data_IF_509563428089
#
_entry.id   IF_509563428089
#
_cell.length_a   1.000
_cell.length_b   1.000
_cell.length_c   1.000
_cell.angle_alpha   90.00
_cell.angle_beta   90.00
_cell.angle_gamma   90.00
#
_symmetry.space_group_name_H-M   'P 1'
#
loop_
_entity.id
_entity.type
_entity.pdbx_description
1 polymer ?
#
# COMPACT_ATOMS: atom_id res chain seq x y z
N UNK A 1 -4.98 -27.96 19.37
CA UNK A 1 -4.28 -27.31 20.30
C UNK A 1 -5.01 -26.59 21.19
N UNK A 2 -5.46 -26.69 22.69
CA UNK A 2 -6.58 -25.71 23.14
C UNK A 2 -6.35 -24.41 23.23
N UNK A 3 -7.40 -23.54 22.43
CA UNK A 3 -6.93 -22.11 22.54
C UNK A 3 -6.65 -21.73 23.69
N UNK A 4 -5.40 -20.52 23.74
CA UNK A 4 -5.24 -19.80 24.69
C UNK A 4 -6.15 -19.11 25.11
N UNK A 5 -6.59 -18.44 26.21
CA UNK A 5 -6.97 -17.37 26.46
C UNK A 5 -7.30 -16.04 25.68
N UNK A 6 -5.60 -16.23 25.46
CA UNK A 6 -5.91 -14.47 24.20
C UNK A 6 -6.30 -15.17 22.96
N UNK A 7 -6.47 -16.08 22.37
CA UNK A 7 -7.65 -16.66 21.52
C UNK A 7 -8.68 -16.75 21.33
N UNK A 8 -9.31 -17.10 22.82
CA UNK A 8 -10.56 -16.64 22.89
C UNK A 8 -11.12 -15.16 23.23
N UNK A 9 -10.54 -14.18 24.13
CA UNK A 9 -10.83 -12.89 24.03
C UNK A 9 -10.67 -12.76 22.86
N UNK A 10 -9.56 -12.63 21.75
CA UNK A 10 -9.50 -12.02 20.73
C UNK A 10 -10.56 -12.63 19.51
N UNK A 11 -11.47 -13.83 20.19
CA UNK A 11 -12.46 -14.14 19.10
C UNK A 11 -13.49 -12.94 19.58
N UNK A 12 -13.67 -12.58 20.84
CA UNK A 12 -15.01 -12.12 21.24
C UNK A 12 -15.07 -10.41 20.97
N UNK A 13 -14.09 -9.99 21.83
CA UNK A 13 -13.70 -8.70 21.31
C UNK A 13 -12.26 -8.47 20.13
N UNK A 14 -12.53 -8.68 18.96
CA UNK A 14 -11.53 -8.89 17.53
C UNK A 14 -11.03 -7.23 17.54
N UNK A 15 -11.80 -6.35 17.06
CA UNK A 15 -11.00 -5.11 17.18
C UNK A 15 -10.25 -4.44 18.84
N UNK A 16 -10.88 -4.74 19.94
CA UNK A 16 -9.94 -3.90 20.68
C UNK A 16 -8.70 -4.63 21.39
N UNK A 17 -8.78 -6.33 20.93
CA UNK A 17 -7.79 -7.14 20.64
C UNK A 17 -6.54 -6.60 19.39
N UNK A 18 -6.86 -6.29 18.32
CA UNK A 18 -6.43 -5.69 17.55
C UNK A 18 -5.85 -4.44 17.71
N UNK A 19 -6.61 -3.51 17.96
CA UNK A 19 -5.82 -2.47 18.97
C UNK A 19 -4.60 -2.45 19.91
N UNK A 20 -5.06 -3.25 21.25
CA UNK A 20 -4.04 -3.40 21.84
C UNK A 20 -2.52 -4.24 21.08
N UNK A 21 -2.80 -4.99 20.55
CA UNK A 21 -1.91 -5.68 19.30
C UNK A 21 -1.26 -4.33 18.54
N UNK A 22 -2.01 -4.06 18.22
CA UNK A 22 -1.62 -2.78 17.30
C UNK A 22 -0.44 -1.80 17.81
N UNK A 23 -0.63 -1.16 19.05
CA UNK A 23 0.10 -0.39 20.05
C UNK A 23 0.73 -0.63 20.42
N UNK A 24 1.01 -2.20 21.33
CA UNK A 24 2.11 -2.87 21.35
C UNK A 24 3.37 -2.66 20.43
N UNK A 25 2.92 -3.29 18.85
CA UNK A 25 3.85 -3.47 18.40
C UNK A 25 4.67 -1.90 17.53
N UNK A 26 3.52 -1.12 17.38
CA UNK A 26 3.50 0.01 17.34
C UNK A 26 4.69 1.07 18.23
N UNK A 27 4.49 0.19 19.57
CA UNK A 27 5.61 0.90 20.38
C UNK A 27 7.19 0.03 20.53
N UNK A 28 6.90 -1.46 20.23
CA UNK A 28 8.13 -1.88 20.23
C UNK A 28 8.80 -1.09 18.50
N UNK A 29 8.21 -0.92 17.37
CA UNK A 29 9.29 -0.51 16.68
C UNK A 29 9.27 1.23 16.77
N UNK A 30 8.96 2.06 17.71
CA UNK A 30 9.39 3.22 18.26
C UNK A 30 10.42 3.23 18.85
N UNK A 31 10.38 2.40 19.86
CA UNK A 31 11.26 2.23 20.86
C UNK A 31 12.69 1.69 20.29
N UNK A 32 12.69 0.85 19.37
CA UNK A 32 13.62 0.43 18.45
C UNK A 32 14.62 1.71 17.42
N UNK A 33 13.28 2.58 16.59
CA UNK A 33 13.44 3.52 15.99
C UNK A 33 14.23 4.55 16.79
N UNK A 34 13.98 5.06 18.17
CA UNK A 34 13.95 6.22 18.99
C UNK A 34 15.61 5.75 19.90
N UNK A 35 15.77 4.47 19.96
CA UNK A 35 17.10 3.77 20.23
C UNK A 35 18.12 3.73 19.82
N UNK A 36 17.75 3.55 18.56
CA UNK A 36 18.82 3.59 17.08
C UNK A 36 20.37 4.22 17.17
N UNK A 37 21.51 3.51 17.28
CA UNK A 37 22.12 4.68 17.39
C UNK A 37 22.78 5.61 16.14
N UNK A 38 22.95 7.43 16.93
CA UNK A 38 23.78 7.65 15.32
C UNK A 38 22.39 8.66 14.90
N UNK A 39 23.31 9.54 14.03
CA UNK A 39 22.95 10.15 13.31
C UNK A 39 22.83 9.50 12.14
N UNK A 40 23.82 8.80 12.16
CA UNK A 40 24.53 7.91 10.64
C UNK A 40 25.06 9.08 9.69
N UNK A 41 25.23 8.39 8.79
CA UNK A 41 26.08 9.39 7.90
C UNK A 41 24.90 10.25 6.87
N UNK A 42 24.17 10.16 7.69
CA UNK A 42 22.47 11.21 7.44
C UNK A 42 23.10 12.83 7.07
N UNK A 43 23.27 13.13 6.37
CA UNK A 43 23.59 15.25 5.58
C UNK A 43 22.18 15.35 5.01
N UNK A 44 21.03 14.56 4.94
CA UNK A 44 19.96 14.93 3.60
C UNK A 44 18.86 15.49 5.05
N UNK A 45 18.62 14.60 6.15
CA UNK A 45 17.80 14.86 7.36
C UNK A 45 18.14 15.95 7.98
N UNK A 46 19.10 16.37 8.20
CA UNK A 46 19.85 17.26 9.07
C UNK A 46 19.61 18.69 7.97
N UNK A 47 18.99 18.54 6.79
CA UNK A 47 18.49 20.17 6.36
C UNK A 47 17.62 20.15 6.27
N UNK A 48 16.59 19.69 6.80
CA UNK A 48 15.03 19.46 7.03
C UNK A 48 14.85 20.84 8.47
N UNK A 49 15.87 20.62 9.07
CA UNK A 49 15.89 22.09 10.43
C UNK A 49 17.18 22.86 9.82
N UNK A 50 17.52 23.02 9.04
CA UNK A 50 18.35 24.24 8.89
C UNK A 50 17.44 25.36 8.30
N UNK A 51 16.94 26.45 8.79
CA UNK A 51 16.31 27.50 8.67
C UNK A 51 17.25 29.06 8.59
N UNK A 52 18.35 28.86 8.46
CA UNK A 52 19.50 30.23 8.65
C UNK A 52 19.98 30.35 7.16
N UNK A 53 20.07 31.09 6.28
CA UNK A 53 20.52 31.62 4.93
C UNK A 53 21.74 32.08 5.43
N UNK A 54 22.66 31.88 5.80
CA UNK A 54 24.04 31.61 6.17
C UNK A 54 25.15 31.12 5.37
N UNK A 55 26.05 31.48 4.87
CA UNK A 55 26.93 30.62 3.43
C UNK A 55 27.81 29.72 4.54
N UNK A 56 27.52 29.08 5.41
CA UNK A 56 28.57 28.09 6.06
C UNK A 56 28.27 26.68 5.75
N UNK A 57 29.63 26.39 4.68
CA UNK A 57 29.44 24.94 4.27
C UNK A 57 29.70 23.72 5.52
N UNK A 58 28.71 23.09 5.78
CA UNK A 58 28.79 22.17 6.29
C UNK A 58 29.84 21.34 5.97
N UNK A 59 31.03 21.33 7.00
CA UNK A 59 32.68 20.68 7.38
C UNK A 59 32.42 19.58 7.97
N UNK A 60 31.30 19.80 9.47
CA UNK A 60 31.14 18.27 10.46
C UNK A 60 30.22 17.89 10.04
N UNK A 61 30.34 16.72 10.56
CA UNK A 61 29.19 15.38 10.96
C UNK A 61 27.80 16.43 11.80
N UNK A 62 26.70 16.01 11.49
CA UNK A 62 25.39 17.26 12.17
C UNK A 62 25.86 16.51 13.63
N UNK A 63 26.15 17.63 14.56
CA UNK A 63 26.04 17.73 16.41
C UNK A 63 23.94 17.05 16.04
N UNK A 64 24.44 15.96 17.47
CA UNK A 64 22.73 15.59 18.13
C UNK A 64 21.66 16.13 16.95
N UNK A 65 20.71 15.18 16.38
CA UNK A 65 19.70 15.42 15.60
C UNK A 65 18.34 16.22 16.86
N UNK A 66 18.26 17.87 16.21
CA UNK A 66 17.69 18.56 17.26
C UNK A 66 16.05 18.14 17.75
N UNK A 67 15.82 17.03 16.62
CA UNK A 67 14.94 16.68 17.56
C UNK A 67 14.57 14.46 16.88
N UNK A 68 14.27 14.07 17.94
CA UNK A 68 14.65 12.33 18.14
C UNK A 68 12.85 11.94 17.21
N UNK A 69 12.23 12.85 16.64
CA UNK A 69 11.12 12.63 15.92
C UNK A 69 11.87 12.39 14.14
N UNK A 70 13.22 13.04 14.23
CA UNK A 70 13.50 12.94 12.65
C UNK A 70 14.23 11.38 12.30
N UNK A 71 14.26 10.68 13.03
CA UNK A 71 14.69 8.96 13.00
C UNK A 71 13.49 8.37 12.47
N UNK A 72 12.37 9.12 12.07
CA UNK A 72 11.45 8.46 11.30
C UNK A 72 11.38 9.04 10.01
N UNK A 73 12.31 10.15 9.43
CA UNK A 73 12.35 11.23 8.69
C UNK A 73 13.58 10.55 7.97
N UNK A 74 14.11 9.37 7.38
CA UNK A 74 14.94 9.37 6.27
C UNK A 74 14.59 8.28 5.22
N UNK A 75 15.38 8.26 4.59
CA UNK A 75 15.59 7.93 3.30
C UNK A 75 13.86 8.26 2.45
N UNK A 76 13.04 7.81 2.09
CA UNK A 76 11.76 8.06 0.98
C UNK A 76 11.17 8.88 1.81
N UNK A 77 10.93 8.80 3.10
CA UNK A 77 10.02 9.59 4.07
C UNK A 77 10.71 11.11 3.94
N UNK A 78 11.78 11.79 3.62
CA UNK A 78 12.56 12.86 3.62
C UNK A 78 11.88 13.36 2.21
N UNK A 79 11.67 12.99 1.37
CA UNK A 79 10.95 13.80 0.20
C UNK A 79 9.63 13.74 0.35
N UNK A 80 8.43 12.90 1.33
CA UNK A 80 7.60 12.85 1.73
C UNK A 80 7.02 14.39 2.60
N UNK A 81 8.50 14.75 3.80
CA UNK A 81 8.25 15.34 4.48
C UNK A 81 8.69 17.28 4.01
N UNK A 82 9.58 16.92 3.05
CA UNK A 82 9.99 17.95 1.85
C UNK A 82 8.32 18.37 1.19
N UNK A 83 7.88 17.12 0.28
CA UNK A 83 7.13 18.14 -0.39
C UNK A 83 6.00 18.37 0.44
N UNK A 84 5.82 18.26 1.39
CA UNK A 84 4.36 18.40 2.52
C UNK A 84 4.83 20.29 3.05
N UNK A 85 5.93 20.28 3.18
CA UNK A 85 6.05 21.93 3.29
C UNK A 85 6.86 22.92 2.27
N UNK A 86 6.88 22.22 1.13
CA UNK A 86 7.65 23.08 0.26
C UNK A 86 7.17 22.83 -1.17
N UNK A 87 6.03 22.06 -1.39
CA UNK A 87 5.63 21.38 -2.62
C UNK A 87 6.47 20.74 -3.37
N UNK A 88 6.62 20.36 -4.62
CA UNK A 88 7.09 19.58 -5.54
C UNK A 88 7.84 20.58 -5.96
N UNK A 89 9.28 20.45 -5.74
CA UNK A 89 10.83 21.79 -6.02
C UNK A 89 11.80 21.07 -7.10
N UNK A 90 11.98 19.35 -6.72
CA UNK A 90 12.81 18.49 -7.53
C UNK A 90 12.12 18.00 -8.49
N UNK A 91 12.44 17.63 -10.02
CA UNK A 91 11.64 16.36 -10.87
C UNK A 91 11.95 15.42 -10.21
N UNK A 92 13.08 14.66 -9.50
CA UNK A 92 12.96 13.66 -8.55
C UNK A 92 11.49 13.09 -7.86
N UNK A 93 11.43 14.12 -7.11
CA UNK A 93 10.27 14.35 -6.59
C UNK A 93 8.97 13.42 -6.83
N UNK A 94 8.64 13.78 -7.74
CA UNK A 94 7.10 13.43 -8.55
C UNK A 94 7.24 11.97 -8.55
N UNK A 95 8.28 11.03 -8.35
CA UNK A 95 8.12 9.37 -7.77
C UNK A 95 7.51 9.39 -6.81
N UNK A 96 7.54 10.23 -5.81
CA UNK A 96 6.96 9.90 -4.49
C UNK A 96 5.38 9.88 -4.39
N UNK A 97 4.73 10.45 -5.50
CA UNK A 97 3.35 10.60 -5.36
C UNK A 97 2.84 11.87 -4.90
N UNK A 98 1.73 12.78 -5.38
CA UNK A 98 1.10 13.48 -4.14
C UNK A 98 0.24 13.28 -2.54
N UNK A 99 0.33 12.04 -2.74
CA UNK A 99 -0.98 11.68 -1.77
C UNK A 99 -0.91 12.02 -0.07
N UNK A 100 0.32 11.18 0.28
CA UNK A 100 0.75 11.54 1.65
C UNK A 100 0.88 12.74 2.28
N UNK A 101 1.91 13.24 0.96
CA UNK A 101 2.42 14.99 1.26
C UNK A 101 1.53 15.96 1.60
N UNK A 102 0.28 15.78 0.60
CA UNK A 102 -0.98 16.85 0.73
C UNK A 102 -1.81 16.84 1.77
N UNK A 103 -1.74 15.43 2.18
CA UNK A 103 -2.71 14.91 3.50
C UNK A 103 -1.52 15.60 4.94
N UNK A 104 -0.56 15.88 5.00
CA UNK A 104 0.18 16.43 5.99
C UNK A 104 0.38 17.42 5.88
N UNK A 105 0.42 18.45 4.55
CA UNK A 105 0.68 19.67 4.63
C UNK A 105 -1.27 20.30 4.85
N UNK A 106 -2.26 19.42 4.30
CA UNK A 106 -3.78 19.86 4.83
C UNK A 106 -3.60 19.67 6.27
N UNK A 107 -3.15 18.81 7.24
CA UNK A 107 -3.32 18.29 8.40
C UNK A 107 -3.02 19.48 8.95
N UNK A 108 -1.69 19.80 8.45
CA UNK A 108 -0.76 20.83 9.43
C UNK A 108 -1.03 22.31 9.33
N UNK A 109 -1.72 22.74 8.34
CA UNK A 109 -2.42 23.56 8.06
C UNK A 109 -3.68 23.61 8.90
N UNK A 110 -4.90 22.78 9.16
CA UNK A 110 -5.96 23.05 10.03
C UNK A 110 -5.63 22.64 11.00
N UNK A 111 -4.55 22.24 11.44
CA UNK A 111 -4.39 22.33 13.35
C UNK A 111 -3.83 23.71 13.34
N UNK A 112 -3.03 24.64 12.89
CA UNK A 112 -2.82 25.89 12.42
C UNK A 112 -3.73 26.48 12.76
N UNK A 113 -4.77 26.32 11.80
CA UNK A 113 -6.19 27.40 11.83
C UNK A 113 -7.16 26.94 13.08
N UNK A 114 -6.98 25.98 13.81
CA UNK A 114 -7.63 25.77 15.46
C UNK A 114 -6.89 26.13 16.15
N UNK A 115 -6.00 26.83 15.99
CA UNK A 115 -5.35 27.99 17.13
C UNK A 115 -4.36 27.13 18.14
N UNK A 116 -3.31 25.36 17.74
CA UNK A 116 -2.72 24.68 18.54
C UNK A 116 -1.08 25.71 18.60
N UNK A 117 -0.86 26.29 20.08
CA UNK A 117 0.30 27.30 20.20
C UNK A 117 1.37 26.65 19.61
N UNK A 118 1.65 25.17 19.74
CA UNK A 118 2.59 24.86 19.78
C UNK A 118 2.88 23.77 17.98
N UNK A 119 3.58 24.35 17.20
CA UNK A 119 2.89 23.64 15.76
C UNK A 119 3.78 22.24 15.76
N UNK A 120 3.02 21.04 15.68
CA UNK A 120 3.54 19.86 15.02
C UNK A 120 4.35 20.07 13.95
N UNK A 121 5.64 19.71 13.91
CA UNK A 121 6.35 19.51 12.61
C UNK A 121 5.96 18.39 11.45
N UNK A 122 5.97 18.67 10.47
CA UNK A 122 5.39 17.78 9.61
C UNK A 122 5.93 16.60 9.91
N UNK A 123 6.95 16.35 9.78
CA UNK A 123 7.63 14.86 10.50
C UNK A 123 6.15 13.99 11.39
N UNK A 124 5.83 14.92 12.72
CA UNK A 124 5.24 14.42 13.51
C UNK A 124 3.86 14.33 13.50
N UNK A 125 3.59 15.01 12.26
CA UNK A 125 2.15 15.13 11.30
C UNK A 125 1.94 13.64 10.29
N UNK A 126 2.70 13.62 10.18
CA UNK A 126 3.09 12.23 8.91
C UNK A 126 3.40 11.25 9.73
N UNK A 127 4.11 11.08 10.81
CA UNK A 127 3.90 9.44 11.90
C UNK A 127 2.45 9.36 11.97
N UNK A 128 1.95 10.47 12.91
CA UNK A 128 0.23 9.97 13.02
C UNK A 128 -0.51 9.83 12.00
N UNK A 129 -0.65 10.18 10.52
CA UNK A 129 -1.20 9.85 9.55
C UNK A 129 -0.66 8.72 8.92
N UNK A 130 0.63 8.38 9.59
CA UNK A 130 0.91 7.25 8.84
C UNK A 130 0.42 5.75 9.77
N UNK A 131 0.61 5.86 11.15
CA UNK A 131 -0.30 5.17 12.00
C UNK A 131 -2.11 4.98 11.89
N UNK A 132 -2.55 6.21 11.92
CA UNK A 132 -3.55 6.65 11.83
C UNK A 132 -4.49 5.58 10.44
N UNK A 133 -3.21 5.67 8.99
CA UNK A 133 -3.54 4.95 8.36
C UNK A 133 -3.40 3.20 8.47
N UNK A 134 -2.52 2.88 8.67
CA UNK A 134 -2.60 2.08 9.12
C UNK A 134 -3.26 1.07 10.23
N UNK A 135 -3.63 1.40 11.09
CA UNK A 135 -4.53 1.05 11.85
C UNK A 135 -6.26 1.21 10.83
N UNK A 136 -6.37 1.91 10.16
CA UNK A 136 -7.95 1.74 9.08
C UNK A 136 -7.10 0.73 8.27
N UNK A 137 -6.20 0.53 7.94
CA UNK A 137 -5.89 -0.70 6.60
C UNK A 137 -5.97 -1.84 7.95
N UNK A 138 -5.85 -2.11 8.72
CA UNK A 138 -6.02 -3.04 9.64
C UNK A 138 -7.65 -3.30 9.82
N UNK A 139 -8.21 -2.91 10.35
CA UNK A 139 -9.80 -2.68 10.22
C UNK A 139 -10.17 -3.18 8.87
N UNK A 140 -9.61 -2.54 7.76
CA UNK A 140 -10.50 -3.07 6.13
C UNK A 140 -9.94 -4.11 6.11
N UNK A 141 -8.82 -4.80 6.48
CA UNK A 141 -8.01 -6.01 6.02
C UNK A 141 -9.13 -7.21 6.95
N UNK A 142 -9.78 -6.88 7.86
CA UNK A 142 -10.64 -7.20 9.07
C UNK A 142 -11.53 -7.89 8.39
N UNK A 143 -12.70 -6.50 8.10
CA UNK A 143 -13.41 -6.36 7.31
C UNK A 143 -13.83 -7.28 5.76
N UNK A 144 -12.49 -7.19 5.21
CA UNK A 144 -12.80 -7.62 3.71
C UNK A 144 -12.58 -8.89 3.92
N UNK A 145 -11.79 -9.31 5.27
CA UNK A 145 -11.92 -11.28 5.13
C UNK A 145 -13.08 -11.43 5.78
N UNK A 146 -13.85 -11.31 6.79
CA UNK A 146 -14.94 -11.16 7.21
C UNK A 146 -15.99 -11.38 6.21
N UNK A 147 -16.51 -10.34 5.40
CA UNK A 147 -17.18 -10.38 4.10
C UNK A 147 -16.78 -10.98 2.67
N UNK A 148 -15.53 -11.87 3.16
CA UNK A 148 -15.50 -12.93 2.38
C UNK A 148 -15.66 -14.06 2.70
N UNK A 149 -15.60 -14.45 3.88
CA UNK A 149 -16.13 -15.87 4.90
C UNK A 149 -17.44 -16.56 4.59
N UNK A 150 -18.31 -15.03 4.42
CA UNK A 150 -20.33 -15.00 4.55
C UNK A 150 -20.60 -14.96 5.56
N UNK A 151 -22.11 -15.03 5.74
CA UNK A 151 -22.40 -14.49 6.98
C UNK A 151 -23.08 -16.12 7.64
N UNK A 152 -22.39 -17.28 7.56
CA UNK A 152 -22.33 -18.59 8.25
C UNK A 152 -21.60 -18.61 9.56
N UNK A 153 -22.46 -17.08 10.31
CA UNK A 153 -21.93 -17.22 11.71
C UNK A 153 -21.58 -18.45 12.73
N UNK A 154 -21.67 -19.62 11.78
CA UNK A 154 -21.94 -21.13 12.82
C UNK A 154 -20.49 -21.07 13.29
N UNK A 155 -19.39 -21.03 12.59
CA UNK A 155 -17.81 -20.83 12.95
C UNK A 155 -17.24 -19.19 12.91
N UNK A 156 -16.95 -19.27 14.12
CA UNK A 156 -16.33 -18.32 14.61
C UNK A 156 -14.59 -18.68 13.97
N UNK A 157 -14.68 -18.48 13.01
CA UNK A 157 -12.87 -18.48 12.29
C UNK A 157 -12.66 -16.90 12.87
N UNK A 158 -10.92 -17.63 13.32
CA UNK A 158 -10.18 -16.79 13.35
C UNK A 158 -9.48 -15.90 12.24
N UNK A 159 -9.81 -16.29 10.88
CA UNK A 159 -9.12 -15.81 10.08
C UNK A 159 -9.48 -14.25 9.84
N UNK A 160 -10.15 -13.52 9.96
CA UNK A 160 -10.31 -12.19 9.99
C UNK A 160 -9.42 -11.51 11.14
N UNK A 161 -9.52 -12.09 12.21
CA UNK A 161 -8.49 -12.02 13.47
C UNK A 161 -6.84 -12.33 13.01
N UNK A 162 -6.58 -12.60 12.71
CA UNK A 162 -5.19 -13.45 12.29
C UNK A 162 -4.77 -12.79 10.85
N UNK A 163 -5.30 -12.86 9.89
CA UNK A 163 -5.22 -12.19 8.69
C UNK A 163 -4.47 -10.26 9.07
N UNK A 164 -5.55 -10.02 9.64
CA UNK A 164 -5.65 -8.48 10.65
C UNK A 164 -4.33 -8.41 11.33
N UNK A 165 -4.20 -9.09 12.25
CA UNK A 165 -2.98 -9.66 12.89
C UNK A 165 -1.64 -9.69 12.24
N UNK A 166 -1.53 -9.82 11.25
CA UNK A 166 -0.27 -10.36 10.37
C UNK A 166 -0.42 -9.18 9.70
N UNK A 167 -0.69 -8.22 9.19
CA UNK A 167 -0.81 -6.89 9.12
C UNK A 167 0.14 -6.54 9.83
N UNK A 168 -1.07 -6.21 11.01
CA UNK A 168 -0.14 -5.43 12.30
C UNK A 168 1.64 -5.78 12.15
N UNK A 169 2.05 -7.10 12.08
CA UNK A 169 3.26 -7.54 12.35
C UNK A 169 3.77 -7.95 10.68
N UNK A 170 3.70 -6.83 10.06
CA UNK A 170 4.07 -6.74 8.47
C UNK A 170 5.57 -6.46 8.22
N UNK A 171 6.07 -7.44 7.38
CA UNK A 171 7.52 -6.75 6.99
C UNK A 171 7.61 -5.71 6.27
N UNK A 172 6.85 -4.88 6.14
CA UNK A 172 7.14 -3.70 6.09
C UNK A 172 7.23 -2.82 6.85
N UNK A 173 7.18 -3.13 8.20
CA UNK A 173 7.64 -2.20 9.40
C UNK A 173 7.88 -1.19 9.81
N UNK A 174 9.09 -0.45 10.12
CA UNK A 174 8.87 1.25 10.29
C UNK A 174 8.41 1.74 9.04
N UNK A 175 8.24 1.34 7.32
CA UNK A 175 7.76 2.05 6.50
C UNK A 175 5.97 2.12 6.92
N UNK A 176 5.70 1.20 8.11
CA UNK A 176 3.89 1.67 8.36
C UNK A 176 4.02 2.46 9.14
N UNK A 177 5.07 3.39 9.87
CA UNK A 177 5.21 3.98 10.90
C UNK A 177 5.55 5.40 10.99
N UNK A 178 7.14 5.25 9.79
CA UNK A 178 7.54 6.43 9.31
C UNK A 178 6.38 7.35 8.02
N UNK A 179 6.61 8.37 7.79
CA UNK A 179 6.25 9.75 6.90
C UNK A 179 6.16 8.89 5.69
N UNK A 180 5.34 7.86 5.37
CA UNK A 180 5.70 7.30 4.22
C UNK A 180 4.43 6.53 3.52
N UNK A 181 4.67 6.45 2.30
CA UNK A 181 3.17 5.85 1.41
C UNK A 181 2.83 4.73 1.79
N UNK A 182 3.32 3.72 2.34
CA UNK A 182 2.91 1.94 2.33
C UNK A 182 1.45 2.89 3.10
N UNK A 183 1.69 3.36 4.80
CA UNK A 183 0.07 3.11 5.05
C UNK A 183 -0.90 3.65 4.84
N UNK A 184 -0.94 4.82 3.79
CA UNK A 184 -2.01 5.52 2.99
C UNK A 184 -2.37 4.84 2.14
N UNK A 185 -1.43 3.88 1.19
CA UNK A 185 -1.55 3.28 0.01
C UNK A 185 -2.12 1.81 0.46
N UNK A 186 -2.20 1.33 1.87
CA UNK A 186 -2.52 0.25 2.19
C UNK A 186 -4.22 0.28 2.54
N UNK A 187 -4.29 1.25 2.95
CA UNK A 187 -5.77 1.71 3.65
C UNK A 187 -6.36 2.18 2.65
N UNK A 188 -6.15 2.40 1.68
CA UNK A 188 -6.92 3.31 0.25
C UNK A 188 -7.11 1.82 -0.56
N UNK A 189 -6.31 1.30 -0.62
CA UNK A 189 -6.12 -0.14 -1.31
C UNK A 189 -7.33 -1.34 -0.82
N UNK A 190 -7.05 -1.10 0.45
CA UNK A 190 -7.90 -2.09 1.41
C UNK A 190 -9.49 -1.54 1.52
N UNK A 191 -9.97 -0.20 1.35
CA UNK A 191 -10.86 0.65 1.11
C UNK A 191 -11.30 -0.31 -0.21
N UNK A 192 -10.92 0.18 -1.34
CA UNK A 192 -11.10 -0.02 -2.61
C UNK A 192 -11.58 -1.48 -2.81
N UNK A 193 -10.64 -2.66 -2.28
CA UNK A 193 -10.96 -4.32 -2.38
C UNK A 193 -12.25 -4.38 -1.77
N UNK A 194 -12.77 -3.88 -0.57
CA UNK A 194 -13.67 -4.09 0.46
C UNK A 194 -14.97 -3.16 -0.05
N UNK A 195 -14.86 -1.79 -0.95
CA UNK A 195 -15.72 -1.64 -1.56
C UNK A 195 -16.14 -2.25 -2.72
N UNK A 196 -14.80 -2.60 -3.84
CA UNK A 196 -15.52 -3.42 -4.81
C UNK A 196 -16.37 -4.79 -4.42
N UNK A 197 -15.55 -5.34 -3.77
CA UNK A 197 -16.63 -6.69 -2.71
C UNK A 197 -18.37 -6.18 -2.72
N UNK A 198 -18.56 -5.38 -1.96
CA UNK A 198 -19.38 -4.84 -1.84
C UNK A 198 -20.02 -4.58 -2.65
N UNK A 199 -19.95 -4.09 -3.55
CA UNK A 199 -20.62 -3.52 -4.58
C UNK A 199 -21.02 -5.01 -5.75
N UNK A 200 -20.34 -6.21 -6.00
CA UNK A 200 -20.86 -7.19 -6.47
C UNK A 200 -21.65 -7.66 -5.44
N UNK A 201 -21.59 -7.51 -4.47
CA UNK A 201 -22.44 -8.48 -3.06
C UNK A 201 -23.81 -7.99 -3.55
N UNK A 202 -24.34 -6.08 -3.71
CA UNK A 202 -25.46 -5.61 -3.95
C UNK A 202 -25.79 -5.45 -4.91
N UNK A 203 -25.24 -6.00 -6.34
CA UNK A 203 -25.61 -6.11 -7.50
C UNK A 203 -26.47 -7.51 -7.13
N UNK A 204 -25.62 -8.43 -7.07
CA UNK A 204 -26.15 -9.86 -6.87
C UNK A 204 -27.49 -9.87 -6.02
N UNK A 205 -27.88 -9.23 -4.96
CA UNK A 205 -29.22 -8.83 -3.97
C UNK A 205 -29.94 -8.03 -4.96
N UNK A 206 -30.02 -7.75 -6.10
CA UNK A 206 -30.57 -6.99 -6.87
C UNK A 206 -30.52 -5.35 -6.44
N UNK A 207 -29.80 -4.67 -6.04
CA UNK A 207 -29.22 -3.69 -5.29
C UNK A 207 -28.65 -2.67 -6.30
N UNK A 208 -29.11 -3.10 -7.60
CA UNK A 208 -28.33 -2.12 -9.13
C UNK A 208 -27.64 -0.87 -8.25
N UNK A 209 -28.10 -0.01 -8.15
CA UNK A 209 -28.22 1.79 -7.99
C UNK A 209 -27.07 1.94 -6.49
N UNK A 210 -27.29 0.95 -5.73
CA UNK A 210 -26.16 1.15 -4.46
C UNK A 210 -24.94 0.76 -5.39
N UNK A 211 -25.32 -1.17 -5.65
CA UNK A 211 -24.00 -1.49 -6.38
C UNK A 211 -22.87 -0.60 -7.11
N UNK A 212 -23.98 0.00 -8.15
CA UNK A 212 -22.80 0.97 -8.90
C UNK A 212 -22.62 2.08 -7.85
N UNK A 213 -23.02 2.73 -7.31
CA UNK A 213 -22.49 3.74 -6.75
C UNK A 213 -21.17 3.38 -5.81
N UNK A 214 -21.47 2.20 -4.65
CA UNK A 214 -20.29 1.64 -4.17
C UNK A 214 -18.90 1.24 -5.24
N UNK A 215 -19.23 1.08 -6.27
CA UNK A 215 -18.12 0.63 -7.32
C UNK A 215 -17.51 1.91 -7.36
N UNK A 216 -18.19 2.93 -7.68
CA UNK A 216 -17.47 4.05 -8.03
C UNK A 216 -16.72 4.44 -7.09
N UNK A 217 -16.99 4.15 -6.15
CA UNK A 217 -16.80 4.46 -4.75
C UNK A 217 -15.20 4.17 -4.70
N UNK A 218 -15.57 2.62 -5.12
CA UNK A 218 -13.97 1.58 -4.77
C UNK A 218 -13.12 2.14 -5.82
N UNK A 219 -13.73 2.54 -6.96
CA UNK A 219 -12.63 3.39 -8.50
C UNK A 219 -12.05 4.87 -7.34
N UNK A 220 -12.81 5.67 -6.73
CA UNK A 220 -12.56 6.98 -6.15
C UNK A 220 -11.31 6.40 -5.17
N UNK A 221 -11.35 5.44 -3.78
CA UNK A 221 -10.18 4.90 -3.47
C UNK A 221 -9.14 4.22 -3.90
N UNK A 222 -9.32 3.82 -4.90
CA UNK A 222 -8.28 2.79 -6.08
C UNK A 222 -7.31 4.43 -6.76
N UNK A 223 -8.23 5.32 -7.45
CA UNK A 223 -7.74 6.21 -7.92
C UNK A 223 -6.66 6.86 -6.51
N UNK A 224 -7.03 7.60 -5.96
CA UNK A 224 -6.32 7.92 -4.11
C UNK A 224 -5.49 7.02 -3.77
N UNK A 225 -5.71 5.80 -3.77
CA UNK A 225 -4.32 4.71 -3.79
C UNK A 225 -3.12 5.14 -4.90
N UNK A 226 -3.61 5.20 -6.03
CA UNK A 226 -2.81 5.35 -6.99
C UNK A 226 -1.77 6.83 -7.29
N UNK A 227 -2.35 7.92 -6.92
CA UNK A 227 -2.19 8.80 -6.80
C UNK A 227 -1.00 8.86 -5.24
N UNK A 228 -1.32 8.29 -4.39
CA UNK A 228 -0.76 7.62 -3.45
C UNK A 228 0.82 7.02 -3.77
N UNK A 229 0.71 6.17 -4.57
CA UNK A 229 1.96 5.47 -5.33
C UNK A 229 1.06 4.87 -6.52
N UNK A 230 2.15 4.93 -7.45
CA UNK A 230 1.86 4.40 -9.00
C UNK A 230 1.51 2.97 -9.06
N UNK A 231 2.13 1.89 -8.09
CA UNK A 231 1.84 0.87 -8.02
C UNK A 231 0.22 0.59 -8.04
N UNK A 232 -0.55 1.73 -7.36
CA UNK A 232 -1.76 1.45 -6.89
C UNK A 232 -2.56 1.14 -8.54
N UNK A 233 -1.84 1.63 -9.82
CA UNK A 233 -2.37 1.67 -11.50
C UNK A 233 -3.07 -0.28 -11.50
N UNK A 234 -2.36 -0.97 -10.50
CA UNK A 234 -2.21 -2.61 -11.06
C UNK A 234 -4.20 -2.71 -10.11
N UNK A 235 -4.54 -2.11 -9.24
CA UNK A 235 -5.89 -2.04 -8.88
C UNK A 235 -7.33 -1.62 -9.85
N UNK A 236 -6.61 -1.00 -11.56
CA UNK A 236 -7.64 -1.56 -12.49
C UNK A 236 -8.01 -2.72 -13.24
N UNK A 237 -6.71 -3.85 -12.56
CA UNK A 237 -7.25 -5.28 -13.10
C UNK A 237 -8.21 -5.86 -12.66
N UNK A 238 -8.42 -5.72 -11.30
CA UNK A 238 -10.17 -5.54 -10.99
C UNK A 238 -11.59 -5.44 -12.15
N UNK A 239 -11.20 -3.86 -12.25
CA UNK A 239 -12.33 -3.47 -13.10
C UNK A 239 -12.23 -4.15 -14.78
N UNK A 240 -10.86 -4.19 -15.27
CA UNK A 240 -10.59 -4.53 -15.95
C UNK A 240 -11.29 -6.00 -16.58
N UNK A 241 -11.26 -7.11 -15.56
CA UNK A 241 -11.88 -8.61 -15.41
C UNK A 241 -13.37 -8.21 -15.94
N UNK A 242 -14.10 -6.99 -14.69
CA UNK A 242 -15.57 -7.39 -14.47
C UNK A 242 -15.89 -6.65 -15.65
N UNK A 243 -15.45 -5.90 -16.06
CA UNK A 243 -15.75 -5.30 -17.42
C UNK A 243 -16.11 -6.12 -18.74
N UNK A 244 -14.50 -7.10 -18.90
CA UNK A 244 -15.10 -8.12 -19.55
C UNK A 244 -16.01 -9.41 -19.52
N UNK A 245 -15.67 -9.50 -18.00
CA UNK A 245 -17.27 -10.61 -17.83
C UNK A 245 -18.56 -10.39 -17.71
N UNK A 246 -18.30 -8.88 -17.77
CA UNK A 246 -20.14 -8.18 -17.82
C UNK A 246 -20.42 -7.83 -19.36
N UNK A 247 -19.54 -7.19 -20.19
CA UNK A 247 -19.54 -7.43 -21.28
C UNK A 247 -19.78 -8.67 -22.41
N UNK A 248 -19.47 -9.50 -22.04
CA UNK A 248 -19.41 -11.01 -22.37
C UNK A 248 -20.84 -11.33 -22.49
N UNK A 249 -21.59 -11.03 -20.53
CA UNK A 249 -22.89 -11.81 -20.37
C UNK A 249 -23.56 -10.77 -21.30
N UNK A 250 -23.42 -9.55 -21.73
CA UNK A 250 -24.46 -8.62 -22.72
C UNK A 250 -24.96 -9.31 -24.14
N UNK A 251 -23.13 -9.91 -24.25
CA UNK A 251 -23.13 -9.94 -25.58
C UNK A 251 -24.14 -11.79 -25.55
N UNK A 252 -23.56 -12.63 -24.76
CA UNK A 252 -24.04 -13.74 -24.96
C UNK A 252 -25.76 -13.96 -23.98
N UNK A 253 -26.13 -13.38 -22.99
CA UNK A 253 -27.30 -13.27 -22.74
C UNK A 253 -28.00 -12.30 -23.04
N UNK A 254 -27.98 -11.29 -23.70
CA UNK A 254 -28.75 -10.09 -24.51
C UNK A 254 -28.70 -8.22 -23.41
N UNK A 255 -29.13 -7.45 -24.00
CA UNK A 255 -28.90 -6.47 -23.45
C UNK A 255 -30.09 -6.19 -22.26
N UNK A 256 -29.65 -5.65 -20.86
CA UNK A 256 -30.41 -5.51 -19.70
C UNK A 256 -29.94 -4.10 -19.30
N UNK A 257 -30.93 -3.21 -18.98
CA UNK A 257 -30.67 -1.79 -17.88
C UNK A 257 -29.59 -1.81 -17.07
N UNK A 258 -29.97 -3.02 -16.44
CA UNK A 258 -29.09 -3.40 -15.40
C UNK A 258 -27.49 -3.64 -15.65
N UNK A 259 -27.42 -4.62 -16.60
CA UNK A 259 -25.75 -5.14 -16.62
C UNK A 259 -25.24 -3.58 -17.19
N UNK A 260 -25.77 -3.00 -17.98
CA UNK A 260 -25.54 -1.43 -18.23
C UNK A 260 -25.04 -0.27 -17.74
N UNK A 261 -25.59 -0.40 -16.75
CA UNK A 261 -25.83 0.40 -15.59
C UNK A 261 -24.19 -0.07 -15.23
N UNK A 262 -24.15 -1.32 -14.52
CA UNK A 262 -23.24 -2.02 -13.86
C UNK A 262 -21.89 -1.60 -14.62
N UNK A 263 -22.03 -2.49 -16.40
CA UNK A 263 -20.71 -2.20 -16.83
C UNK A 263 -20.14 -0.41 -16.89
N UNK A 264 -21.04 0.57 -17.03
CA UNK A 264 -21.07 1.86 -17.23
C UNK A 264 -20.15 2.40 -15.57
N UNK A 265 -20.74 1.70 -14.43
CA UNK A 265 -20.27 2.13 -13.19
C UNK A 265 -18.52 1.38 -13.02
N UNK A 266 -18.51 -0.03 -13.42
CA UNK A 266 -17.17 -0.65 -13.61
C UNK A 266 -16.26 0.24 -14.40
N UNK A 267 -16.67 0.96 -15.86
CA UNK A 267 -15.77 1.72 -16.89
C UNK A 267 -15.40 2.64 -16.18
N UNK A 268 -15.92 3.84 -14.89
CA UNK A 268 -16.33 4.71 -14.72
C UNK A 268 -15.24 4.11 -13.45
N UNK A 269 -15.04 3.50 -12.66
CA UNK A 269 -14.02 3.01 -12.25
C UNK A 269 -12.84 2.46 -11.89
N UNK A 270 -12.83 2.11 -13.21
CA UNK A 270 -11.46 2.06 -14.04
C UNK A 270 -11.09 2.93 -14.31
N UNK A 271 -11.64 4.12 -15.08
CA UNK A 271 -11.09 4.95 -15.28
C UNK A 271 -10.51 6.00 -14.40
N UNK A 272 -11.32 5.99 -13.68
CA UNK A 272 -10.78 6.53 -12.02
C UNK A 272 -9.43 5.84 -11.78
N UNK A 273 -9.32 5.23 -11.33
CA UNK A 273 -7.74 4.31 -11.25
C UNK A 273 -7.00 5.04 -12.11
N UNK A 274 -7.18 5.25 -13.55
CA UNK A 274 -6.35 5.64 -14.82
C UNK A 274 -6.03 7.29 -14.29
N UNK A 275 -7.02 8.47 -13.84
CA UNK A 275 -6.88 9.35 -13.71
C UNK A 275 -6.27 9.42 -12.25
N UNK A 276 -5.97 8.57 -11.65
CA UNK A 276 -5.38 8.46 -10.34
C UNK A 276 -3.24 8.31 -10.50
N UNK A 277 -3.62 7.89 -11.91
CA UNK A 277 -1.83 8.09 -12.59
C UNK A 277 -1.70 9.00 -13.65
N UNK A 278 -2.74 9.74 -14.18
CA UNK A 278 -2.09 10.26 -15.12
C UNK A 278 -2.42 11.85 -14.40
N UNK A 279 -3.27 12.38 -14.02
CA UNK A 279 -3.48 13.68 -12.82
C UNK A 279 -2.28 13.72 -12.63
N UNK A 280 -0.91 13.31 -11.44
CA UNK A 280 -0.34 14.02 -11.18
C UNK A 280 1.08 13.93 -12.26
N UNK A 281 1.23 13.28 -13.14
CA UNK A 281 1.75 13.48 -14.47
C UNK A 281 1.01 14.71 -15.32
N UNK A 282 0.45 14.91 -15.31
CA UNK A 282 -0.79 16.40 -15.55
C UNK A 282 -0.24 17.90 -15.11
N UNK A 283 -0.02 17.54 -13.67
CA UNK A 283 0.69 18.38 -13.10
C UNK A 283 1.96 18.86 -13.20
N UNK A 284 3.16 17.92 -13.28
CA UNK A 284 4.36 17.97 -14.04
C UNK A 284 4.25 18.20 -15.14
N UNK A 285 3.93 18.15 -16.09
CA UNK A 285 3.95 18.47 -17.36
C UNK A 285 3.74 19.97 -17.88
N UNK A 286 2.49 20.55 -17.42
CA UNK A 286 2.39 22.09 -16.46
C UNK A 286 3.67 22.99 -15.78
N UNK A 287 4.54 21.93 -15.21
CA UNK A 287 5.85 22.74 -14.22
C UNK A 287 6.98 22.87 -15.20
N UNK A 288 6.98 21.37 -15.84
CA UNK A 288 8.36 21.33 -16.92
C UNK A 288 8.11 21.09 -17.94
N UNK A 289 6.77 21.15 -19.05
CA UNK A 289 6.89 21.35 -20.34
C UNK A 289 6.41 22.24 -21.06
N UNK A 290 4.79 22.29 -20.61
CA UNK A 290 4.08 23.37 -20.95
C UNK A 290 4.66 24.97 -21.03
N UNK A 291 4.90 25.17 -22.21
CA UNK A 291 4.91 27.11 -22.76
C UNK A 291 6.54 26.92 -22.64
N UNK A 292 7.28 26.16 -22.78
CA UNK A 292 8.93 25.96 -22.72
C UNK A 292 9.16 25.94 -24.04
N UNK A 293 10.48 26.19 -24.31
CA UNK A 293 10.96 26.34 -25.86
C UNK A 293 11.69 24.99 -26.09
N UNK A 294 12.32 24.52 -27.32
CA UNK A 294 12.46 23.41 -27.21
C UNK A 294 13.81 22.96 -26.80
N UNK A 295 14.45 23.80 -26.77
CA UNK A 295 15.96 23.72 -26.12
C UNK A 295 16.50 23.62 -24.78
N UNK A 296 15.33 24.15 -23.68
CA UNK A 296 15.22 24.04 -22.37
C UNK A 296 13.97 23.17 -21.60
N UNK A 297 13.35 22.86 -22.55
CA UNK A 297 12.28 21.11 -22.10
C UNK A 297 13.20 20.50 -21.61
N UNK A 298 12.74 19.48 -20.55
CA UNK A 298 13.17 18.39 -20.25
C UNK A 298 12.95 17.18 -21.13
N UNK A 299 13.75 15.88 -21.51
CA UNK A 299 13.67 15.21 -22.76
C UNK A 299 12.72 14.34 -22.95
N UNK A 300 12.18 13.83 -21.70
CA UNK A 300 10.83 13.41 -21.38
C UNK A 300 9.35 13.64 -21.71
N UNK A 301 9.37 15.07 -22.17
CA UNK A 301 8.84 16.10 -22.60
C UNK A 301 8.21 15.32 -24.35
N UNK A 302 9.22 15.38 -25.12
CA UNK A 302 8.69 15.21 -26.02
C UNK A 302 8.89 13.73 -26.62
N UNK A 303 8.33 12.87 -25.51
CA UNK A 303 8.03 11.48 -25.77
C UNK A 303 6.65 11.22 -26.27
N UNK A 304 6.32 10.19 -27.18
CA UNK A 304 5.05 10.18 -27.65
C UNK A 304 4.39 9.82 -26.62
N UNK A 305 4.71 9.36 -25.52
CA UNK A 305 3.70 9.40 -24.11
C UNK A 305 4.81 10.12 -23.10
N UNK A 306 4.76 11.31 -23.24
CA UNK A 306 5.40 12.30 -21.37
C UNK A 306 5.12 11.22 -20.45
N UNK A 307 6.09 11.05 -19.52
CA UNK A 307 5.72 10.80 -18.15
C UNK A 307 6.99 10.95 -17.41
N UNK A 308 6.62 11.74 -16.63
CA UNK A 308 7.58 12.37 -15.76
C UNK A 308 8.49 11.17 -14.72
N UNK A 309 7.21 10.28 -14.22
CA UNK A 309 7.37 9.36 -13.14
C UNK A 309 8.64 8.00 -14.17
N UNK A 310 8.01 8.06 -15.26
CA UNK A 310 9.04 7.23 -16.24
C UNK A 310 10.06 7.30 -16.05
N UNK A 311 9.92 8.71 -16.61
CA UNK A 311 11.61 9.13 -17.03
C UNK A 311 12.53 9.69 -15.44
N UNK A 312 11.64 9.56 -14.64
CA UNK A 312 12.44 9.82 -13.27
C UNK A 312 12.81 8.01 -12.31
N UNK A 313 12.06 7.38 -13.01
CA UNK A 313 12.82 5.61 -12.30
C UNK A 313 14.00 5.52 -13.67
N UNK A 314 13.79 6.03 -14.54
CA UNK A 314 14.46 5.45 -15.42
C UNK A 314 16.11 6.60 -15.68
N UNK A 315 15.78 7.85 -15.36
CA UNK A 315 16.96 8.76 -15.27
C UNK A 315 17.79 8.79 -14.02
N UNK A 316 17.17 8.70 -13.33
CA UNK A 316 17.81 8.89 -11.60
C UNK A 316 18.13 7.48 -10.95
N UNK A 317 17.13 6.90 -11.26
CA UNK A 317 17.53 5.19 -10.30
C UNK A 317 17.84 4.07 -11.18
N UNK A 318 17.77 4.55 -12.52
CA UNK A 318 17.78 3.16 -13.84
C UNK A 318 17.47 1.76 -13.54
N UNK A 319 15.78 2.23 -12.65
CA UNK A 319 14.93 1.28 -12.71
C UNK A 319 14.49 1.23 -14.16
N UNK A 320 14.50 0.10 -14.71
CA UNK A 320 13.62 -0.97 -15.67
C UNK A 320 13.79 -1.94 -15.87
N UNK A 321 13.33 -2.97 -17.26
CA UNK A 321 13.10 -4.60 -16.72
C UNK A 321 14.55 -4.60 -17.46
N UNK A 322 14.74 -5.53 -16.42
CA UNK A 322 16.21 -6.63 -15.89
C UNK A 322 17.32 -5.78 -16.02
N UNK A 323 17.25 -4.41 -15.64
CA UNK A 323 18.35 -2.87 -15.09
C UNK A 323 19.14 -3.66 -13.88
N UNK A 324 17.82 -4.15 -13.15
CA UNK A 324 18.49 -4.43 -11.92
C UNK A 324 19.46 -5.88 -11.21
N UNK A 325 19.28 -6.63 -13.00
CA UNK A 325 19.69 -7.79 -12.55
C UNK A 325 21.21 -7.97 -12.59
N UNK A 326 22.17 -7.59 -11.57
CA UNK A 326 23.81 -8.00 -11.96
C UNK A 326 24.16 -8.67 -10.57
N UNK A 327 25.39 -9.25 -10.69
CA UNK A 327 25.84 -10.53 -9.78
C UNK A 327 25.99 -9.12 -8.38
N UNK A 328 26.34 -7.66 -8.64
CA UNK A 328 26.56 -7.52 -7.39
C UNK A 328 25.01 -7.14 -6.37
N UNK A 329 24.21 -7.03 -6.78
CA UNK A 329 22.90 -7.13 -6.75
C UNK A 329 22.21 -8.44 -6.12
N UNK A 330 22.58 -9.30 -6.60
CA UNK A 330 22.26 -11.13 -5.79
C UNK A 330 21.62 -10.87 -4.33
N UNK A 331 22.24 -10.25 -3.84
CA UNK A 331 22.29 -10.62 -2.40
C UNK A 331 20.85 -9.89 -2.13
N UNK A 332 20.27 -8.58 -2.72
CA UNK A 332 18.81 -8.01 -2.37
C UNK A 332 18.18 -8.92 -3.36
N UNK A 333 18.23 -9.93 -4.56
CA UNK A 333 17.61 -10.42 -4.63
C UNK A 333 17.21 -11.59 -3.47
N UNK A 334 17.98 -12.10 -2.82
CA UNK A 334 17.74 -13.14 -1.96
C UNK A 334 16.42 -12.50 -0.82
N UNK A 335 17.25 -11.46 -0.44
CA UNK A 335 16.58 -10.81 0.78
C UNK A 335 14.88 -10.74 0.23
N UNK A 336 14.82 -10.41 -1.13
CA UNK A 336 13.67 -10.28 -1.57
C UNK A 336 12.88 -11.32 -1.83
N UNK A 337 13.32 -12.51 -1.47
CA UNK A 337 13.33 -13.94 -2.14
C UNK A 337 11.88 -14.33 -1.63
N UNK A 338 11.95 -14.34 0.13
CA UNK A 338 11.03 -14.89 0.66
C UNK A 338 9.21 -14.14 0.58
N UNK A 339 9.16 -13.16 0.22
CA UNK A 339 8.39 -12.25 -0.31
C UNK A 339 7.97 -12.00 -1.13
N UNK A 340 8.68 -11.69 -2.41
CA UNK A 340 8.62 -12.44 -3.96
C UNK A 340 7.64 -14.36 -3.86
N UNK A 341 8.11 -15.37 -3.25
CA UNK A 341 7.57 -15.95 -3.13
C UNK A 341 5.95 -16.27 -2.55
N UNK A 342 6.01 -15.47 -1.58
CA UNK A 342 4.33 -15.38 -0.49
C UNK A 342 3.87 -14.96 -1.79
N UNK A 343 3.94 -14.21 -2.37
CA UNK A 343 3.32 -12.91 -3.08
C UNK A 343 2.64 -14.22 -4.23
N UNK A 344 3.76 -14.63 -4.60
CA UNK A 344 3.44 -15.79 -6.15
C UNK A 344 2.80 -17.13 -5.94
N UNK A 345 3.15 -17.55 -4.65
CA UNK A 345 2.74 -18.53 -4.63
C UNK A 345 0.87 -18.70 -3.54
N UNK A 346 1.24 -17.32 -2.86
CA UNK A 346 -0.41 -17.55 -2.66
C UNK A 346 -1.50 -16.76 -3.25
N UNK A 347 -0.93 -16.20 -4.46
CA UNK A 347 -1.89 -16.08 -5.87
C UNK A 347 -1.94 -17.03 -6.39
N UNK A 348 -1.11 -17.83 -7.04
CA UNK A 348 -1.03 -19.32 -7.44
C UNK A 348 -2.19 -20.15 -6.98
N UNK A 349 -1.84 -20.48 -5.70
CA UNK A 349 -2.51 -21.60 -4.43
C UNK A 349 -3.96 -20.84 -4.83
N UNK A 350 -4.34 -19.69 -4.89
CA UNK A 350 -5.95 -19.28 -4.55
C UNK A 350 -6.66 -19.08 -6.28
N UNK A 351 -5.49 -18.52 -7.34
CA UNK A 351 -6.52 -19.00 -8.56
C UNK A 351 -6.12 -20.30 -8.67
N UNK A 352 -5.66 -21.31 -8.36
CA UNK A 352 -5.74 -23.02 -8.40
C UNK A 352 -7.22 -23.41 -7.74
N UNK A 353 -6.95 -23.22 -6.64
CA UNK A 353 -7.90 -23.57 -5.45
C UNK A 353 -9.03 -22.19 -4.72
N UNK A 354 -10.05 -21.88 -5.91
CA UNK A 354 -10.01 -20.59 -4.57
C UNK A 354 -11.08 -21.39 -3.45
N UNK A 355 -11.77 -22.25 -3.27
CA UNK A 355 -12.18 -23.10 -2.54
C UNK A 355 -11.94 -23.08 -1.08
N UNK A 356 -9.67 -22.31 -1.25
CA UNK A 356 -9.16 -22.10 -0.19
C UNK A 356 -9.30 -21.57 1.06
N UNK A 357 -9.89 -20.11 0.34
CA UNK A 357 -10.29 -18.95 0.92
C UNK A 357 -12.05 -18.79 0.82
N UNK A 358 -12.36 -18.88 -0.07
CA UNK A 358 -14.39 -18.82 -0.18
C UNK A 358 -14.67 -20.40 0.39
N UNK A 359 -15.22 -20.68 2.10
CA UNK A 359 -16.21 -21.60 2.19
C UNK A 359 -17.46 -21.63 1.41
N UNK A 360 -17.18 -21.80 -0.07
CA UNK A 360 -18.84 -21.86 -0.87
C UNK A 360 -19.54 -23.37 -0.16
N UNK A 361 -20.60 -23.08 -0.01
CA UNK A 361 -21.75 -23.77 0.23
C UNK A 361 -22.08 -24.29 -1.20
N UNK A 362 -22.07 -26.02 -0.98
CA UNK A 362 -22.13 -26.73 -2.80
C UNK A 362 -23.40 -25.99 -3.39
N UNK A 363 -24.62 -25.21 -2.97
CA UNK A 363 -25.92 -25.40 -3.36
C UNK A 363 -26.26 -24.20 -4.60
N UNK A 364 -25.07 -23.41 -4.99
CA UNK A 364 -25.35 -22.85 -6.36
C UNK A 364 -24.47 -22.60 -6.93
N UNK A 365 -24.46 -22.88 -8.43
CA UNK A 365 -23.58 -22.47 -8.91
C UNK A 365 -23.04 -20.81 -9.44
N UNK A 366 -23.97 -20.30 -9.38
CA UNK A 366 -23.86 -18.55 -9.35
C UNK A 366 -22.95 -17.74 -8.25
N UNK A 367 -22.77 -18.12 -7.29
CA UNK A 367 -22.36 -18.42 -6.32
C UNK A 367 -20.76 -18.19 -6.04
N UNK A 368 -20.19 -19.48 -7.00
CA UNK A 368 -18.94 -20.18 -7.36
C UNK A 368 -18.32 -19.03 -8.47
N UNK A 369 -18.99 -18.59 -9.15
CA UNK A 369 -18.50 -17.91 -10.29
C UNK A 369 -18.08 -16.57 -9.78
N UNK A 370 -18.69 -15.70 -8.59
CA UNK A 370 -18.46 -14.51 -8.38
C UNK A 370 -17.31 -15.01 -6.94
N UNK A 371 -17.94 -15.62 -6.00
CA UNK A 371 -16.59 -15.78 -5.45
C UNK A 371 -15.06 -16.20 -5.91
N UNK A 372 -14.88 -16.32 -7.05
CA UNK A 372 -14.21 -16.74 -8.30
C UNK A 372 -13.54 -15.08 -8.62
N UNK A 373 -13.93 -14.61 -9.15
CA UNK A 373 -14.06 -13.10 -9.54
C UNK A 373 -13.49 -12.22 -9.00
N UNK A 374 -13.87 -12.29 -7.35
CA UNK A 374 -13.25 -11.20 -6.64
C UNK A 374 -11.84 -11.84 -5.89
N UNK A 375 -11.98 -13.11 -5.78
CA UNK A 375 -9.98 -14.06 -5.56
C UNK A 375 -9.57 -13.34 -6.05
N UNK A 376 -9.68 -13.78 -8.10
CA UNK A 376 -9.25 -13.00 -9.20
C UNK A 376 -9.19 -11.38 -9.02
N UNK A 377 -9.50 -11.01 -8.52
CA UNK A 377 -9.44 -9.56 -8.18
C UNK A 377 -8.35 -9.01 -7.74
N UNK A 378 -8.29 -10.36 -6.62
CA UNK A 378 -7.16 -10.22 -5.55
C UNK A 378 -5.64 -10.52 -5.45
N UNK A 379 -5.54 -11.56 -6.69
CA UNK A 379 -4.48 -12.25 -6.53
C UNK A 379 -3.86 -11.62 -7.72
N UNK A 380 -4.66 -11.58 -8.94
CA UNK A 380 -3.68 -11.03 -10.36
C UNK A 380 -3.13 -9.05 -9.73
N UNK A 381 -3.41 -8.49 -9.31
CA UNK A 381 -2.67 -7.13 -9.14
C UNK A 381 -1.54 -7.80 -8.32
N UNK A 382 -1.55 -8.71 -7.21
CA UNK A 382 -0.35 -8.96 -6.33
C UNK A 382 0.78 -9.95 -7.33
N UNK A 383 0.00 -10.48 -8.17
CA UNK A 383 1.10 -11.60 -9.06
C UNK A 383 1.59 -10.77 -9.81
N UNK A 384 0.85 -9.49 -10.47
CA UNK A 384 1.48 -8.50 -11.42
C UNK A 384 2.94 -7.63 -10.56
N UNK A 385 2.19 -7.32 -9.18
CA UNK A 385 3.56 -6.68 -8.87
C UNK A 385 5.02 -7.79 -8.57
N UNK A 386 4.50 -9.11 -7.83
CA UNK A 386 5.47 -9.17 -7.44
C UNK A 386 6.67 -9.70 -9.55
N UNK A 387 6.21 -9.99 -10.34
CA UNK A 387 6.48 -10.06 -11.73
C UNK A 387 7.23 -8.84 -12.09
N UNK A 388 6.80 -7.79 -11.64
CA UNK A 388 7.08 -6.51 -12.11
C UNK A 388 7.77 -5.72 -11.02
N UNK A 389 8.24 -6.48 -10.12
CA UNK A 389 9.17 -6.54 -8.60
C UNK A 389 10.40 -7.33 -8.95
N UNK A 390 9.88 -8.44 -9.20
CA UNK A 390 11.60 -9.21 -10.05
C UNK A 390 12.20 -9.09 -11.22
N UNK A 391 11.07 -8.16 -12.16
CA UNK A 391 11.63 -7.69 -13.71
C UNK A 391 12.42 -6.48 -13.25
N UNK A 392 11.90 -5.53 -13.11
CA UNK A 392 11.53 -4.22 -13.21
C UNK A 392 12.02 -3.08 -12.10
N UNK A 393 12.00 -4.06 -11.14
CA UNK A 393 12.31 -3.12 -9.58
C UNK A 393 13.51 -3.13 -8.85
N UNK A 394 13.85 -2.21 -7.83
CA UNK A 394 14.84 -2.62 -7.15
C UNK A 394 14.03 -3.85 -5.92
N UNK A 395 14.39 -4.58 -6.60
CA UNK A 395 13.46 -6.12 -5.96
C UNK A 395 13.11 -6.20 -4.22
N UNK A 396 14.37 -5.40 -3.88
CA UNK A 396 14.20 -5.32 -2.20
C UNK A 396 12.94 -4.59 -1.76
N UNK A 397 12.40 -3.73 -2.72
CA UNK A 397 11.08 -2.69 -2.17
C UNK A 397 9.96 -3.73 -2.02
N UNK A 398 9.67 -4.70 -2.41
CA UNK A 398 8.43 -6.05 -2.64
C UNK A 398 8.39 -5.87 -1.40
N UNK A 399 8.99 -5.94 -0.10
CA UNK A 399 8.71 -6.42 1.40
C UNK A 399 7.87 -5.02 2.08
N UNK A 400 7.79 -3.67 1.57
CA UNK A 400 7.20 -2.63 2.09
C UNK A 400 6.24 -2.71 1.38
N UNK A 401 6.06 -3.00 -0.44
CA UNK A 401 4.66 -3.14 -1.41
C UNK A 401 3.93 -3.53 -1.16
N UNK A 402 4.24 -4.63 -0.88
CA UNK A 402 3.37 -5.75 -0.09
C UNK A 402 2.27 -5.69 0.79
N UNK A 403 2.33 -4.36 1.69
CA UNK A 403 2.02 -4.17 3.07
C UNK A 403 0.32 -3.72 2.43
N UNK A 404 -0.05 -3.28 0.95
CA UNK A 404 -1.09 -2.92 0.38
C UNK A 404 -1.39 -3.78 -0.11
N UNK A 405 -1.50 -5.34 -0.29
CA UNK A 405 -1.96 -6.41 -0.59
C UNK A 405 -2.89 -7.44 -0.38
N UNK A 406 -4.22 -7.63 -0.24
CA UNK A 406 -4.75 -8.04 1.22
C UNK A 406 -4.50 -9.77 0.88
N UNK A 407 -4.50 -10.01 -0.11
CA UNK A 407 -4.41 -11.79 -0.66
C UNK A 407 -3.66 -12.74 0.40
N UNK A 408 -2.26 -12.49 0.27
CA UNK A 408 -1.18 -12.91 1.12
C UNK A 408 -1.41 -13.33 2.93
N UNK A 409 -2.01 -11.95 2.93
CA UNK A 409 -2.61 -12.05 4.76
C UNK A 409 -3.26 -13.41 4.84
N UNK A 410 -4.15 -12.93 3.85
CA UNK A 410 -5.12 -14.03 4.26
C UNK A 410 -5.11 -15.55 4.07
N UNK A 411 -4.15 -15.89 3.02
CA UNK A 411 -3.45 -16.97 2.61
C UNK A 411 -2.61 -17.93 4.01
N UNK A 412 -2.06 -16.48 4.48
CA UNK A 412 -1.15 -16.93 5.50
C UNK A 412 -1.79 -17.38 6.62
N UNK A 413 -2.95 -16.61 7.19
CA UNK A 413 -3.75 -17.07 8.03
C UNK A 413 -4.40 -18.47 8.08
N UNK A 414 -5.39 -18.64 6.43
CA UNK A 414 -5.40 -20.03 6.44
C UNK A 414 -4.26 -21.19 6.82
N UNK A 415 -3.02 -20.74 6.12
CA UNK A 415 -2.22 -21.56 5.93
C UNK A 415 -1.35 -21.71 8.11
N UNK A 416 -1.88 -21.02 8.94
CA UNK A 416 -1.51 -20.85 9.66
C UNK A 416 -2.28 -22.01 10.67
N UNK A 417 -4.18 -22.20 10.40
CA UNK A 417 -4.70 -22.88 10.69
C UNK A 417 -4.20 -24.46 10.22
N UNK A 418 -4.09 -24.70 9.09
CA UNK A 418 -3.94 -25.54 8.78
C UNK A 418 -2.38 -26.80 8.38
N UNK A 419 -1.18 -25.28 8.31
CA UNK A 419 0.21 -25.75 8.53
C UNK A 419 0.75 -25.20 9.28
N UNK A 420 0.70 -24.80 10.78
CA UNK A 420 0.84 -23.92 11.50
C UNK A 420 2.74 -23.75 11.93
N UNK A 421 3.12 -25.15 11.33
CA UNK A 421 4.64 -25.31 11.85
C UNK A 421 5.31 -24.36 10.81
N UNK A 422 4.88 -24.64 9.67
CA UNK A 422 5.55 -24.11 8.62
C UNK A 422 5.14 -22.38 8.44
N UNK A 423 4.06 -21.81 8.55
CA UNK A 423 2.92 -20.58 8.76
C UNK A 423 4.12 -19.68 10.10
N UNK A 424 4.76 -20.43 11.11
CA UNK A 424 5.07 -19.85 11.89
C UNK A 424 6.65 -19.42 11.65
N UNK A 425 7.35 -20.41 10.29
CA UNK A 425 7.93 -19.86 10.09
C UNK A 425 8.59 -18.78 9.24
N UNK A 426 7.40 -18.36 8.36
CA UNK A 426 6.84 -17.50 7.89
C UNK A 426 6.81 -16.06 8.46
N UNK A 427 5.82 -16.23 9.74
CA UNK A 427 5.84 -14.95 10.62
C UNK A 427 6.93 -14.83 11.39
N UNK A 428 7.72 -15.75 12.40
CA UNK A 428 8.68 -15.50 12.59
C UNK A 428 9.89 -14.86 11.71
N UNK A 429 10.30 -14.74 10.34
CA UNK A 429 10.95 -13.84 9.45
C UNK A 429 10.47 -12.44 9.07
N UNK A 430 9.14 -12.26 9.51
CA UNK A 430 8.03 -11.60 9.15
C UNK A 430 8.17 -10.34 10.17
N UNK A 431 8.41 -10.71 11.79
CA UNK A 431 8.65 -10.17 12.60
C UNK A 431 10.01 -9.75 13.39
N UNK A 432 11.11 -11.23 12.74
CA UNK A 432 12.92 -10.59 12.76
C UNK A 432 13.01 -9.11 11.21
N UNK A 433 12.67 -9.94 10.52
CA UNK A 433 12.73 -8.66 9.28
C UNK A 433 12.42 -7.19 10.23
N UNK A 434 11.19 -7.22 10.43
CA UNK A 434 10.70 -5.65 10.50
C UNK A 434 11.39 -5.13 11.65
N UNK A 435 11.90 -5.90 12.62
CA UNK A 435 12.74 -5.51 14.11
C UNK A 435 14.05 -4.31 13.62
N UNK A 436 14.78 -5.60 12.59
CA UNK A 436 16.23 -4.96 11.76
C UNK A 436 16.10 -4.10 11.12
N UNK A 437 14.96 -4.09 10.54
CA UNK A 437 14.67 -2.95 9.49
C UNK A 437 14.07 -1.71 10.21
N UNK A 438 13.84 -1.85 11.04
CA UNK A 438 13.59 -0.45 11.94
C UNK A 438 14.54 -0.02 12.47
N UNK A 439 15.40 -0.67 12.92
CA UNK A 439 16.81 -0.38 13.42
C UNK A 439 17.55 0.46 12.39
N UNK A 440 17.82 -0.48 11.20
CA UNK A 440 18.61 -0.38 10.37
C UNK A 440 18.01 0.96 9.52
N UNK A 441 17.18 1.28 9.62
CA UNK A 441 16.30 2.28 8.66
C UNK A 441 16.74 3.98 9.76
N UNK A 442 17.04 3.64 11.22
CA UNK A 442 17.08 5.21 11.62
C UNK A 442 18.29 4.99 12.43
N UNK A 443 19.02 4.28 12.04
CA UNK A 443 20.55 4.34 11.40
C UNK A 443 21.31 5.06 10.38
N UNK A 444 20.03 5.26 9.12
CA UNK A 444 20.62 5.60 8.23
C UNK A 444 21.68 4.51 7.29
N UNK A 445 21.03 2.99 7.69
CA UNK A 445 21.65 1.69 6.42
C UNK A 445 20.61 1.70 6.20
N UNK A 446 21.00 0.97 4.97
CA UNK A 446 20.14 0.10 3.77
C UNK A 446 19.00 -0.56 4.28
N UNK A 447 18.21 -0.33 4.83
CA UNK A 447 16.38 -1.23 5.46
C UNK A 447 15.87 -2.03 4.71
N UNK A 448 16.33 -2.01 3.24
CA UNK A 448 15.58 -3.07 2.18
C UNK A 448 16.63 -4.18 1.88
#
# INVERSE_FOLDING_TARGET
>A
MNPTPWSMYGRDHPILTLFVLFLAWKSVILLITLAAPGVGYDTSTSLLSWEDGGRQIITNTPDEMSDGWLKFVRWDSIYYTHISDQGHVFEQEWAFGTGISTAISWTSRSLRQLGFSAEPSSSFVGILLSHASHWLSVIQLWALTEALMGPDKTSKSLLPFTAAALHILSPAGVFLSAPCSESAFAFLSMSGFLGYLHATQLLRRGLVFAGCTTMICAGMSFSTATMVRSNGILAGIPFLVEAITTLLAVLSQGLSASRLFWLASVVAGGLLVAFGMVYPQGLAYQDYCYGRDSEVRRPWCNQTIPSIFTWVQSHYWNVGPFRYWTVSNLPLFILAAPMLSILIYSALDVLRRPQFLIRETPHSPITASAGKRVLLSLALPQLMLAVLAFTSYHVQIITRLSSGYPLWYMWLATKLEMEPKRASVVIRWMVIYALVQAGLYASFLPPA
#
